data_IF_462046207812
#
_entry.id   IF_462046207812
#
_cell.length_a   1.000
_cell.length_b   1.000
_cell.length_c   1.000
_cell.angle_alpha   90.00
_cell.angle_beta   90.00
_cell.angle_gamma   90.00
#
_symmetry.space_group_name_H-M   'P 1'
#
loop_
_entity.id
_entity.type
_entity.pdbx_description
1 polymer ?
#
# COMPACT_ATOMS: atom_id res chain seq x y z
N UNK A 1 13.16 -15.86 13.55
CA UNK A 1 12.56 -16.17 12.31
C UNK A 1 11.33 -16.13 12.29
N UNK A 2 10.61 -17.41 12.56
CA UNK A 2 9.17 -17.34 12.43
C UNK A 2 8.26 -15.98 13.03
N UNK A 3 8.24 -15.19 13.90
CA UNK A 3 7.90 -14.04 14.29
C UNK A 3 7.77 -13.16 13.65
N UNK A 4 9.00 -13.10 12.70
CA UNK A 4 9.46 -12.29 11.16
C UNK A 4 8.66 -12.20 9.96
N UNK A 5 8.90 -13.37 9.77
CA UNK A 5 8.03 -13.78 8.58
C UNK A 5 6.49 -13.21 9.01
N UNK A 6 6.52 -13.90 10.08
CA UNK A 6 4.85 -13.64 10.83
C UNK A 6 4.83 -12.20 10.25
N UNK A 7 5.05 -11.60 10.38
CA UNK A 7 4.93 -10.29 11.03
C UNK A 7 4.51 -9.38 9.36
N UNK A 8 5.68 -9.88 8.32
CA UNK A 8 5.29 -9.27 6.86
C UNK A 8 4.14 -10.02 6.57
N UNK A 9 3.99 -11.79 6.75
CA UNK A 9 2.69 -11.41 5.99
C UNK A 9 1.97 -11.01 6.46
N UNK A 10 1.57 -10.33 8.50
CA UNK A 10 -0.05 -10.44 8.36
C UNK A 10 -0.06 -8.78 8.18
N UNK A 11 1.25 -7.79 7.95
CA UNK A 11 1.14 -6.65 7.36
C UNK A 11 0.78 -6.32 5.88
N UNK A 12 1.12 -7.91 5.05
CA UNK A 12 0.76 -7.91 3.85
C UNK A 12 -0.54 -8.23 3.38
N UNK A 13 -1.50 -8.95 4.34
CA UNK A 13 -2.75 -9.38 4.18
C UNK A 13 -3.36 -8.01 4.77
N UNK A 14 -3.25 -7.60 5.85
CA UNK A 14 -3.91 -6.63 6.37
C UNK A 14 -4.15 -5.25 5.10
N UNK A 15 -2.81 -5.36 4.56
CA UNK A 15 -3.00 -3.72 3.52
C UNK A 15 -3.78 -4.34 2.72
N UNK A 16 -3.66 -5.91 1.62
CA UNK A 16 -4.42 -6.24 0.62
C UNK A 16 -6.14 -6.65 1.20
N UNK A 17 -6.43 -6.93 2.02
CA UNK A 17 -7.56 -6.77 2.62
C UNK A 17 -8.72 -4.76 3.29
N UNK A 18 -7.27 -3.94 3.26
CA UNK A 18 -7.93 -2.57 2.95
C UNK A 18 -8.28 -2.04 1.97
N UNK A 19 -6.88 -2.52 0.90
CA UNK A 19 -6.67 -2.16 -0.63
C UNK A 19 -8.60 -2.52 -1.36
N UNK A 20 -8.34 -3.72 -1.10
CA UNK A 20 -9.91 -4.30 -1.89
C UNK A 20 -10.72 -4.15 -1.49
N UNK A 21 -10.91 -4.28 0.04
CA UNK A 21 -11.89 -3.66 0.90
C UNK A 21 -12.80 -2.25 -0.01
N UNK A 22 -11.33 -1.18 0.41
CA UNK A 22 -11.68 0.07 -0.25
C UNK A 22 -11.69 0.27 -1.63
N UNK A 23 -11.43 -0.27 -2.07
CA UNK A 23 -11.87 -0.52 -3.88
C UNK A 23 -13.43 -0.44 -4.13
N UNK A 24 -13.70 -2.10 -3.58
CA UNK A 24 -15.06 -2.04 -3.38
C UNK A 24 -15.83 -1.20 -2.95
N UNK A 25 -15.47 -0.46 -2.27
CA UNK A 25 -16.53 0.39 -1.68
C UNK A 25 -16.35 1.84 -2.55
N UNK A 26 -14.90 2.30 -2.68
CA UNK A 26 -15.04 3.43 -4.00
C UNK A 26 -15.85 3.29 -5.08
N UNK A 27 -15.79 1.81 -5.84
CA UNK A 27 -16.45 1.36 -7.02
C UNK A 27 -18.18 1.78 -6.56
N UNK A 28 -18.55 1.04 -5.12
CA UNK A 28 -19.94 1.27 -4.80
C UNK A 28 -20.86 2.86 -4.50
N UNK A 29 -19.65 3.36 -4.20
CA UNK A 29 -20.11 4.92 -3.62
C UNK A 29 -19.79 5.75 -5.03
N UNK A 30 -19.03 5.54 -5.72
CA UNK A 30 -18.79 7.05 -6.83
C UNK A 30 -18.65 6.06 -7.77
N UNK A 31 -19.34 4.99 -8.74
CA UNK A 31 -19.23 4.57 -10.00
C UNK A 31 -19.00 4.98 -10.94
N UNK A 32 -19.46 6.39 -11.15
CA UNK A 32 -18.94 7.54 -12.06
C UNK A 32 -17.44 7.70 -11.82
N UNK A 33 -16.63 7.47 -11.46
CA UNK A 33 -15.29 7.71 -11.39
C UNK A 33 -14.73 6.46 -12.14
N UNK A 34 -14.97 5.88 -12.72
CA UNK A 34 -14.59 4.76 -13.64
C UNK A 34 -15.15 4.60 -15.01
N UNK A 35 -14.52 5.03 -16.13
CA UNK A 35 -15.10 5.20 -17.42
C UNK A 35 -15.61 3.64 -18.05
N UNK A 36 -15.27 3.54 -19.08
CA UNK A 36 -15.60 2.12 -20.02
C UNK A 36 -14.34 1.08 -19.64
N UNK A 37 -14.16 -0.01 -19.33
CA UNK A 37 -13.57 -1.12 -19.25
C UNK A 37 -12.27 -0.46 -17.47
N UNK A 38 -13.60 0.26 -16.61
CA UNK A 38 -12.75 0.93 -15.93
C UNK A 38 -11.90 1.48 -15.48
N UNK A 39 -10.86 2.43 -16.63
CA UNK A 39 -10.06 3.50 -16.33
C UNK A 39 -10.58 4.61 -16.23
N UNK A 40 -9.54 5.13 -15.53
CA UNK A 40 -9.57 6.52 -14.87
C UNK A 40 -8.90 7.23 -15.17
N UNK A 41 -9.51 8.41 -15.73
CA UNK A 41 -9.25 9.84 -16.44
C UNK A 41 -8.92 10.87 -15.39
N UNK A 42 -9.88 10.87 -14.58
CA UNK A 42 -9.69 12.49 -13.96
C UNK A 42 -8.65 12.44 -12.56
N UNK A 43 -7.21 13.25 -13.44
CA UNK A 43 -6.89 13.52 -12.07
C UNK A 43 -6.80 13.47 -10.64
N UNK A 44 -8.19 14.17 -10.38
CA UNK A 44 -8.60 14.32 -8.67
C UNK A 44 -8.78 12.83 -8.41
N UNK A 45 -8.98 11.61 -8.85
CA UNK A 45 -9.56 10.46 -8.37
C UNK A 45 -8.10 9.30 -8.40
N UNK A 46 -7.22 9.89 -9.11
CA UNK A 46 -5.64 9.50 -9.31
C UNK A 46 -5.18 10.01 -8.30
N UNK A 47 -4.85 10.96 -7.85
CA UNK A 47 -4.50 11.28 -6.61
C UNK A 47 -4.98 11.21 -5.55
N UNK A 48 -6.51 11.03 -5.11
CA UNK A 48 -6.99 10.30 -4.43
C UNK A 48 -6.74 8.73 -3.94
N UNK A 49 -6.17 8.15 -4.91
CA UNK A 49 -6.15 6.73 -5.55
C UNK A 49 -4.33 6.65 -4.19
N UNK A 50 -3.53 7.26 -5.16
CA UNK A 50 -2.33 7.71 -4.57
C UNK A 50 -2.24 7.80 -2.82
N UNK A 51 -2.91 8.71 -2.52
CA UNK A 51 -3.64 8.99 -1.52
C UNK A 51 -3.59 8.10 -0.54
N UNK A 52 -5.14 7.50 -0.64
CA UNK A 52 -4.95 6.50 -0.14
C UNK A 52 -4.09 5.37 -0.06
N UNK A 53 -3.54 4.74 -0.93
CA UNK A 53 -2.27 4.34 -0.98
C UNK A 53 -1.64 4.08 -0.15
N UNK A 54 -1.35 5.76 0.13
CA UNK A 54 -0.03 5.81 1.27
C UNK A 54 -0.43 5.64 2.04
N UNK A 55 -1.89 6.12 2.96
CA UNK A 55 -2.81 5.71 4.19
C UNK A 55 -2.20 4.43 4.34
N UNK A 56 -2.62 3.60 3.70
CA UNK A 56 -2.86 2.29 3.87
C UNK A 56 -1.44 0.97 3.78
N UNK A 57 -0.57 1.96 2.87
CA UNK A 57 0.78 1.53 2.83
C UNK A 57 1.46 2.03 4.50
N UNK A 58 1.10 3.13 5.17
CA UNK A 58 1.69 3.44 6.42
C UNK A 58 1.37 2.77 7.64
N UNK A 59 -0.24 2.61 7.68
CA UNK A 59 -1.15 1.66 8.58
C UNK A 59 -0.93 0.54 8.40
N UNK A 60 -0.20 -0.52 7.43
CA UNK A 60 0.17 -1.71 6.70
C UNK A 60 1.56 -1.74 7.27
N UNK A 61 2.93 -0.82 7.47
CA UNK A 61 4.12 -0.79 7.91
C UNK A 61 4.12 -0.62 9.39
N UNK A 62 3.39 0.31 9.84
CA UNK A 62 3.42 0.35 10.92
C UNK A 62 2.37 -0.93 12.23
N UNK A 63 1.67 -2.03 11.22
CA UNK A 63 1.14 -2.90 12.02
C UNK A 63 2.51 -3.68 11.57
N UNK A 64 3.37 -4.01 10.64
CA UNK A 64 4.42 -5.04 10.88
C UNK A 64 5.38 -4.80 11.90
N UNK A 65 5.64 -3.42 11.90
CA UNK A 65 6.72 -3.22 13.24
C UNK A 65 6.13 -3.42 14.44
N UNK A 66 4.35 -3.29 14.73
CA UNK A 66 4.09 -3.58 16.08
C UNK A 66 4.26 -5.40 16.31
N UNK A 67 4.28 -5.54 15.30
CA UNK A 67 4.27 -7.09 15.48
C UNK A 67 5.64 -8.07 15.55
N UNK A 68 6.31 -7.10 14.91
CA UNK A 68 7.88 -7.81 14.53
C UNK A 68 8.73 -7.78 15.67
N UNK A 69 8.14 -6.56 16.90
CA UNK A 69 8.81 -5.97 17.87
C UNK A 69 10.19 -5.63 17.91
N UNK A 70 10.85 -6.13 16.99
CA UNK A 70 12.68 -6.28 17.45
C UNK A 70 12.81 -6.22 15.41
N UNK A 71 14.05 -4.90 14.98
CA UNK A 71 14.28 -4.93 14.02
C UNK A 71 13.29 -4.24 12.78
N UNK A 72 12.47 -3.54 13.11
CA UNK A 72 11.37 -3.29 12.91
C UNK A 72 11.09 -2.85 11.91
N UNK A 73 12.25 -1.71 11.61
CA UNK A 73 12.05 -1.07 9.97
C UNK A 73 12.37 -1.86 8.80
N UNK A 74 13.69 -2.77 9.67
CA UNK A 74 14.05 -3.75 8.23
C UNK A 74 12.57 -4.89 7.93
N UNK A 75 11.71 -4.77 8.38
CA UNK A 75 10.24 -5.69 8.22
C UNK A 75 9.77 -5.12 8.09
N UNK A 76 9.64 -4.02 8.00
CA UNK A 76 8.65 -2.39 7.54
C UNK A 76 8.94 -2.21 6.03
N UNK A 77 10.59 -2.51 5.39
CA UNK A 77 10.91 -2.40 4.14
C UNK A 77 10.94 -3.71 3.88
N UNK A 78 11.36 -4.61 4.26
CA UNK A 78 10.58 -5.97 3.62
C UNK A 78 9.51 -5.95 2.80
N UNK A 79 8.45 -5.85 3.57
CA UNK A 79 6.93 -5.64 3.48
C UNK A 79 7.11 -4.34 1.98
N UNK A 80 7.50 -3.14 2.41
CA UNK A 80 7.14 -2.26 1.37
C UNK A 80 7.83 -3.11 -0.34
N UNK A 81 9.08 -3.99 0.14
CA UNK A 81 10.03 -4.69 -1.08
C UNK A 81 8.83 -5.80 -1.66
N UNK A 82 7.90 -6.66 -1.13
CA UNK A 82 6.93 -7.67 -1.40
C UNK A 82 5.89 -6.73 -1.83
N UNK A 83 5.54 -5.58 -1.44
CA UNK A 83 4.01 -4.87 -2.00
C UNK A 83 4.61 -4.67 -3.37
N UNK A 84 6.05 -3.46 -3.46
CA UNK A 84 7.03 -3.25 -4.88
C UNK A 84 6.43 -4.31 -5.76
N UNK A 85 7.21 -5.57 -5.56
CA UNK A 85 6.71 -6.67 -6.57
C UNK A 85 5.49 -6.76 -7.12
N UNK A 86 4.25 -7.04 -6.70
CA UNK A 86 3.37 -7.38 -5.85
C UNK A 86 2.11 -6.30 -7.00
N UNK A 87 2.92 -4.89 -6.68
CA UNK A 87 2.19 -3.61 -7.13
C UNK A 87 2.97 -3.45 -8.98
N UNK A 88 4.12 -3.60 -9.00
CA UNK A 88 4.37 -4.09 -10.40
C UNK A 88 3.74 -5.19 -11.12
N UNK A 89 3.37 -6.05 -10.78
CA UNK A 89 2.56 -7.21 -11.26
C UNK A 89 0.99 -6.80 -11.64
N UNK A 90 0.70 -5.99 -10.50
CA UNK A 90 -0.64 -5.47 -10.62
C UNK A 90 -0.65 -4.41 -11.87
N UNK A 91 -0.09 -3.64 -12.27
CA UNK A 91 0.29 -2.33 -12.80
C UNK A 91 0.68 -2.72 -14.28
N UNK A 92 1.33 -4.00 -14.67
CA UNK A 92 1.51 -5.19 -16.15
C UNK A 92 0.37 -5.13 -16.21
N UNK A 93 -0.64 -5.38 -15.42
CA UNK A 93 -1.86 -6.35 -15.83
C UNK A 93 -3.12 -5.39 -15.95
N UNK A 94 -2.86 -3.70 -15.46
CA UNK A 94 -4.31 -3.01 -15.21
C UNK A 94 -3.39 -1.52 -16.23
N UNK A 95 -2.45 -1.78 -16.99
CA UNK A 95 -1.44 -0.96 -17.49
C UNK A 95 -2.07 0.21 -18.22
N UNK A 96 -3.21 -0.70 -18.95
CA UNK A 96 -4.08 0.30 -20.03
C UNK A 96 -5.83 1.19 -19.20
N UNK A 97 -5.42 0.75 -17.79
CA UNK A 97 -6.76 1.45 -17.02
C UNK A 97 -5.84 2.73 -16.09
N UNK A 98 -4.89 3.24 -16.19
CA UNK A 98 -4.48 4.64 -15.79
C UNK A 98 -3.17 5.42 -16.07
N UNK A 99 -2.69 6.32 -16.29
CA UNK A 99 -2.06 6.89 -16.99
C UNK A 99 -0.21 6.56 -16.44
N UNK A 100 0.57 6.30 -17.47
CA UNK A 100 2.24 5.90 -16.66
C UNK A 100 2.45 6.50 -15.28
N UNK A 101 2.24 7.96 -15.67
CA UNK A 101 2.63 8.85 -14.16
C UNK A 101 2.34 8.35 -12.73
N UNK A 102 0.79 7.79 -12.74
CA UNK A 102 0.28 7.44 -12.01
C UNK A 102 0.82 6.16 -11.45
N UNK A 103 1.38 5.27 -11.97
CA UNK A 103 1.96 4.26 -11.26
C UNK A 103 3.29 4.24 -11.26
N UNK A 104 3.95 4.96 -11.86
CA UNK A 104 5.26 5.31 -11.32
C UNK A 104 4.96 6.08 -9.89
N UNK A 105 4.20 7.12 -9.29
CA UNK A 105 4.13 7.39 -8.61
C UNK A 105 3.72 6.49 -7.30
N UNK A 106 2.77 6.02 -7.08
CA UNK A 106 2.37 4.42 -6.78
C UNK A 106 3.32 3.65 -6.49
N UNK A 107 3.97 3.32 -7.32
CA UNK A 107 5.19 2.32 -7.17
C UNK A 107 5.87 3.12 -5.67
N UNK A 108 6.80 3.68 -6.64
CA UNK A 108 8.12 5.08 -5.66
C UNK A 108 7.35 5.16 -4.51
N UNK A 109 6.41 5.34 -3.99
CA UNK A 109 5.75 5.39 -2.66
C UNK A 109 5.36 4.64 -1.83
N UNK A 110 5.59 2.96 -2.28
CA UNK A 110 5.03 1.52 -1.38
C UNK A 110 6.25 1.91 -0.18
N UNK A 111 7.90 1.66 -1.13
CA UNK A 111 8.66 1.77 0.05
C UNK A 111 8.79 2.70 1.32
N UNK A 112 8.67 3.88 0.66
CA UNK A 112 9.17 4.77 1.77
C UNK A 112 7.84 4.78 2.50
N UNK A 113 6.28 4.79 2.22
CA UNK A 113 5.07 4.94 2.64
C UNK A 113 5.61 3.90 4.09
N UNK A 114 5.76 2.17 3.87
CA UNK A 114 5.88 1.28 4.69
C UNK A 114 6.71 1.35 5.75
N UNK A 115 8.27 2.24 5.00
CA UNK A 115 9.28 2.15 6.24
C UNK A 115 8.90 3.26 6.81
N UNK A 116 8.00 4.27 6.38
CA UNK A 116 7.54 5.52 7.42
C UNK A 116 6.65 5.24 8.60
N UNK A 117 5.90 4.42 8.02
CA UNK A 117 4.78 3.78 9.07
C UNK A 117 5.76 2.69 10.57
N UNK A 118 6.23 1.87 9.86
CA UNK A 118 7.51 1.07 10.59
C UNK A 118 8.50 2.10 12.02
N UNK A 119 8.47 3.40 10.88
CA UNK A 119 9.66 4.54 11.64
C UNK A 119 8.91 4.88 13.29
N UNK A 120 7.35 5.46 12.75
CA UNK A 120 6.54 5.55 13.71
C UNK A 120 6.51 4.81 14.66
N UNK A 121 5.94 3.48 14.60
CA UNK A 121 6.16 2.59 15.59
C UNK A 121 7.26 2.54 16.54
N UNK A 122 8.50 2.54 15.83
CA UNK A 122 9.97 2.55 16.92
C UNK A 122 9.72 3.57 17.51
N UNK A 123 9.52 5.26 17.03
CA UNK A 123 9.47 6.32 18.01
C UNK A 123 8.59 5.83 18.93
N UNK A 124 7.40 5.68 19.12
CA UNK A 124 6.55 5.52 20.47
C UNK A 124 6.92 4.36 21.19
N UNK A 125 7.65 3.74 21.32
CA UNK A 125 8.34 3.22 22.26
C UNK A 125 9.84 3.74 22.89
N UNK A 126 10.20 4.66 21.72
CA UNK A 126 11.40 5.30 22.69
C UNK A 126 11.27 6.70 23.83
N UNK A 127 9.96 7.06 23.83
CA UNK A 127 9.11 7.91 24.73
C UNK A 127 8.25 7.39 25.59
#
# INVERSE_FOLDING_TARGET
MMRSIFAVIVGSVVWTMLWLGSNALVMRLFPDWYGEGGKVESVPVLLFTILRSVILSLLAGYITAFIARRSEIKHSFALGVLQLVLGIMATIQSYDVAPLWYHALFLTLLIPSNVFGGWLRVTQKGG
#
